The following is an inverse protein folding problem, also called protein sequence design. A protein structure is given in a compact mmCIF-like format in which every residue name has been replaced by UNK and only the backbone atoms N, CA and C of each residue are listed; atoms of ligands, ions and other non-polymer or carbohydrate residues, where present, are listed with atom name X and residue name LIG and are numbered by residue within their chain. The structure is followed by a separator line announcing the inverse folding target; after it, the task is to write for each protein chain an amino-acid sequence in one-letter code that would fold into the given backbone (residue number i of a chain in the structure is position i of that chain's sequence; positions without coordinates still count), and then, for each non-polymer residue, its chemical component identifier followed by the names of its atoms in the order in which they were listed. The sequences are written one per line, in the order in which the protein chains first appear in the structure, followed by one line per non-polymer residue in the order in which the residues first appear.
data_IF_088323161262
#
_entry.id   IF_088323161262
#
_cell.length_a   1.000
_cell.length_b   1.000
_cell.length_c   1.000
_cell.angle_alpha   90.00
_cell.angle_beta   90.00
_cell.angle_gamma   90.00
#
_symmetry.space_group_name_H-M   'P 1'
#
loop_
_entity.id
_entity.type
_entity.pdbx_description
1 polymer ?
#
# COMPACT_ATOMS: atom_id res chain seq x y z
N UNK A 1 -13.20 -7.09 -13.40
CA UNK A 1 -13.50 -5.72 -12.91
C UNK A 1 -12.44 -6.48 -11.10
N UNK A 2 -11.59 -5.51 -10.88
CA UNK A 2 -11.00 -5.48 -9.68
C UNK A 2 -11.78 -5.67 -8.34
N UNK A 3 -11.42 -6.51 -7.21
CA UNK A 3 -12.42 -6.31 -6.31
C UNK A 3 -11.38 -6.22 -5.07
N UNK A 4 -12.24 -5.41 -4.13
CA UNK A 4 -10.73 -5.27 -2.49
C UNK A 4 -10.94 -6.33 -2.09
N UNK A 5 -10.57 -5.98 -0.57
CA UNK A 5 -10.43 -7.33 0.28
C UNK A 5 -11.94 -7.91 1.13
N UNK A 6 -12.58 -6.76 0.99
CA UNK A 6 -14.09 -7.02 1.05
C UNK A 6 -14.98 -7.69 0.20
N UNK A 7 -14.48 -8.07 -0.97
CA UNK A 7 -15.28 -8.98 -2.04
C UNK A 7 -15.80 -7.66 -3.28
N UNK A 8 -15.92 -6.25 -2.83
CA UNK A 8 -16.21 -5.32 -3.43
C UNK A 8 -15.69 -4.70 -4.46
N UNK A 9 -16.59 -3.80 -5.42
CA UNK A 9 -15.25 -3.27 -6.53
C UNK A 9 -14.05 -2.67 -5.83
N UNK A 10 -13.10 -2.52 -6.11
CA UNK A 10 -11.70 -1.94 -6.11
C UNK A 10 -11.55 -0.29 -6.23
N UNK A 11 -11.81 0.18 -4.68
CA UNK A 11 -11.66 2.00 -5.06
C UNK A 11 -10.10 2.27 -5.55
N UNK A 12 -10.51 3.54 -5.43
CA UNK A 12 -8.99 4.45 -6.31
C UNK A 12 -7.81 4.50 -4.74
N UNK A 13 -7.38 4.72 -5.20
CA UNK A 13 -6.71 4.89 -3.96
C UNK A 13 -5.81 6.71 -3.73
N UNK A 14 -5.19 6.73 -4.65
CA UNK A 14 -4.74 7.89 -4.91
C UNK A 14 -3.85 8.60 -6.10
N UNK A 15 -4.36 9.91 -6.54
CA UNK A 15 -4.39 10.33 -7.59
C UNK A 15 -2.89 11.42 -8.39
N UNK A 16 -2.92 12.09 -6.53
CA UNK A 16 -1.60 13.21 -6.02
C UNK A 16 -1.39 12.57 -5.20
N UNK A 17 -0.24 12.36 -4.88
CA UNK A 17 0.70 11.65 -6.45
C UNK A 17 0.25 10.26 -6.69
N UNK A 18 0.26 10.22 -7.64
CA UNK A 18 -0.33 9.10 -8.87
C UNK A 18 0.38 7.32 -8.17
N UNK A 19 -0.61 6.95 -7.71
CA UNK A 19 0.07 5.67 -6.91
C UNK A 19 -0.14 4.50 -7.90
N UNK A 20 -0.10 3.09 -7.59
CA UNK A 20 -0.10 1.69 -8.17
C UNK A 20 0.47 1.27 -9.06
N UNK A 21 0.88 -0.04 -9.22
CA UNK A 21 2.02 -0.21 -10.21
C UNK A 21 1.99 -0.21 -11.44
N UNK A 22 0.73 0.37 -12.17
CA UNK A 22 0.49 0.91 -13.43
C UNK A 22 0.52 2.46 -13.58
N UNK A 23 0.18 2.83 -12.20
CA UNK A 23 0.72 4.71 -11.85
C UNK A 23 -1.01 5.22 -12.71
N UNK A 24 -1.80 4.38 -12.60
CA UNK A 24 -3.42 4.78 -12.78
C UNK A 24 -4.13 5.20 -11.49
N UNK A 25 -3.72 5.10 -10.06
CA UNK A 25 -3.97 5.24 -8.82
C UNK A 25 -4.38 4.20 -8.06
N UNK A 26 -4.72 3.35 -8.29
CA UNK A 26 -5.27 1.76 -7.64
C UNK A 26 -4.50 0.92 -7.84
N UNK A 27 -4.61 0.16 -6.68
CA UNK A 27 -3.53 -0.91 -5.82
C UNK A 27 -4.31 -2.17 -7.26
N UNK A 28 -4.12 -2.50 -7.68
CA UNK A 28 -4.48 -3.58 -8.95
C UNK A 28 -2.98 -3.73 -9.57
N UNK A 29 -2.93 -5.27 -9.69
CA UNK A 29 -1.83 -5.94 -9.49
C UNK A 29 -2.25 -6.95 -10.89
N UNK A 30 -0.97 -7.28 -11.62
CA UNK A 30 -1.07 -8.49 -12.60
C UNK A 30 0.32 -9.63 -12.11
N UNK A 31 0.22 -10.45 -13.16
CA UNK A 31 1.77 -11.30 -13.17
C UNK A 31 3.21 -10.27 -13.36
N UNK A 32 3.07 -9.62 -13.76
CA UNK A 32 4.27 -8.91 -14.12
C UNK A 32 4.78 -8.20 -12.55
N UNK A 33 3.50 -7.70 -11.56
CA UNK A 33 4.15 -7.15 -10.38
C UNK A 33 4.44 -8.08 -9.20
N UNK A 34 5.94 -8.37 -9.50
CA UNK A 34 5.95 -9.30 -8.61
C UNK A 34 6.36 -8.60 -7.01
N UNK A 35 5.92 -7.35 -7.25
CA UNK A 35 6.34 -6.83 -5.40
C UNK A 35 4.31 -6.55 -5.09
N UNK A 36 4.13 -7.14 -5.65
CA UNK A 36 2.62 -7.09 -5.39
C UNK A 36 1.68 -5.79 -4.77
N UNK A 37 2.42 -5.08 -5.17
CA UNK A 37 1.43 -3.33 -4.94
C UNK A 37 -0.16 -3.56 -4.72
N UNK A 38 -0.45 -4.18 -4.18
CA UNK A 38 -2.05 -4.41 -3.61
C UNK A 38 -2.76 -3.63 -2.20
N UNK A 39 -1.68 -3.14 -1.78
CA UNK A 39 -2.27 -2.02 -0.32
C UNK A 39 -2.27 -0.93 -0.62
N UNK A 40 -3.32 -0.45 -0.55
CA UNK A 40 -3.55 0.71 -0.18
C UNK A 40 -3.26 1.92 1.32
N UNK A 41 -2.09 2.02 1.62
CA UNK A 41 -1.57 2.61 3.07
C UNK A 41 -1.83 4.32 2.46
N UNK A 42 -2.20 4.68 4.06
CA UNK A 42 -1.63 6.14 4.14
C UNK A 42 -0.16 6.07 5.05
N UNK A 43 0.43 6.40 4.35
CA UNK A 43 1.77 6.39 4.76
C UNK A 43 2.33 7.70 6.33
N UNK A 44 2.91 7.31 6.70
CA UNK A 44 3.24 7.79 8.37
C UNK A 44 4.57 7.46 8.29
N UNK A 45 5.72 8.57 9.04
CA UNK A 45 6.95 8.92 9.32
C UNK A 45 7.59 7.50 9.81
N UNK A 46 6.73 6.93 11.01
CA UNK A 46 7.46 5.73 11.54
C UNK A 46 7.70 4.40 10.59
N UNK A 47 6.77 4.36 9.31
CA UNK A 47 6.73 3.15 8.21
C UNK A 47 7.97 3.77 7.56
N UNK A 48 7.58 4.84 7.27
CA UNK A 48 9.32 5.61 5.92
C UNK A 48 10.38 5.32 6.68
N UNK A 49 10.63 5.57 8.09
CA UNK A 49 12.22 5.10 8.71
C UNK A 49 12.31 4.00 8.93
N UNK A 50 11.29 3.13 9.30
CA UNK A 50 11.42 1.70 9.24
C UNK A 50 12.14 1.36 8.26
N UNK A 51 11.15 1.84 6.65
CA UNK A 51 11.28 0.75 5.58
C UNK A 51 12.30 1.02 5.19
N UNK A 52 12.90 2.50 5.19
CA UNK A 52 13.96 2.81 4.70
C UNK A 52 15.40 1.90 5.08
N UNK A 53 15.24 2.10 6.68
CA UNK A 53 16.29 1.14 7.40
C UNK A 53 16.45 -0.55 6.88
N UNK A 54 15.17 -0.72 5.95
CA UNK A 54 15.43 -2.18 5.38
C UNK A 54 15.10 -2.09 4.01
N UNK A 55 15.95 -1.07 3.20
CA UNK A 55 16.54 -1.28 2.02
C UNK A 55 15.19 -0.60 0.84
N UNK A 56 14.22 -0.21 1.57
CA UNK A 56 13.16 0.34 0.75
C UNK A 56 13.02 1.70 0.82
N UNK A 57 13.77 2.40 -0.48
CA UNK A 57 13.64 3.70 -0.24
C UNK A 57 11.91 4.07 -0.89
N UNK A 58 11.29 4.88 0.04
CA UNK A 58 9.75 5.50 -0.40
C UNK A 58 10.19 7.08 -0.12
N UNK A 59 11.35 7.48 0.16
CA UNK A 59 11.50 9.12 0.55
C UNK A 59 12.37 9.97 -0.74
N UNK A 60 13.49 9.53 -0.40
CA UNK A 60 13.96 9.93 -2.04
C UNK A 60 13.04 9.95 -3.63
N UNK A 61 13.09 11.17 -4.01
CA UNK A 61 12.35 11.40 -5.14
C UNK A 61 13.06 10.27 -6.25
N UNK A 62 12.47 9.84 -7.15
CA UNK A 62 12.89 9.39 -8.81
C UNK A 62 11.91 9.62 -9.67
N UNK A 63 12.69 10.83 -10.27
CA UNK A 63 12.08 11.53 -11.52
C UNK A 63 11.72 10.11 -12.94
N UNK A 64 12.97 9.47 -13.00
CA UNK A 64 13.16 8.35 -13.99
C UNK A 64 11.93 7.66 -13.89
N UNK A 65 11.49 6.98 -12.44
CA UNK A 65 10.35 6.05 -12.18
C UNK A 65 9.33 6.62 -11.83
N UNK A 66 8.51 7.97 -12.08
CA UNK A 66 7.89 8.93 -11.74
C UNK A 66 7.27 8.92 -10.56
N UNK A 67 8.26 8.65 -9.96
CA UNK A 67 8.03 8.71 -8.06
C UNK A 67 8.68 9.63 -7.19
N UNK A 68 7.59 10.80 -6.85
CA UNK A 68 7.76 11.60 -6.17
C UNK A 68 8.61 12.31 -4.75
N UNK A 69 8.77 10.63 -4.48
CA UNK A 69 9.01 10.51 -3.16
C UNK A 69 7.84 10.75 -2.14
N UNK A 70 7.55 9.78 -1.31
CA UNK A 70 6.53 10.03 -0.15
C UNK A 70 6.74 10.88 1.22
N UNK A 71 5.47 11.47 1.90
CA UNK A 71 5.77 12.02 3.00
C UNK A 71 4.68 11.34 4.18
N UNK A 72 4.57 12.04 5.26
CA UNK A 72 3.62 11.82 6.10
C UNK A 72 2.19 12.07 5.63
N UNK A 73 1.09 11.52 5.56
CA UNK A 73 0.09 11.88 5.07
C UNK A 73 -0.70 11.45 3.64
N UNK A 74 0.45 10.83 2.86
CA UNK A 74 0.17 10.38 1.61
C UNK A 74 -0.58 8.90 1.32
N UNK A 75 -1.17 8.66 0.37
CA UNK A 75 -1.47 7.52 0.02
C UNK A 75 -1.04 6.88 -0.87
N UNK A 76 -0.81 5.50 -1.03
CA UNK A 76 0.56 4.51 -1.68
C UNK A 76 0.66 3.23 -1.40
N UNK A 77 0.39 2.49 -3.00
CA UNK A 77 0.18 1.08 -3.33
C UNK A 77 1.18 0.18 -2.62
N UNK A 78 1.41 -0.08 -1.38
CA UNK A 78 2.32 -0.59 -0.80
C UNK A 78 2.72 -2.19 -1.54
N UNK A 79 3.94 -2.73 -1.71
CA UNK A 79 4.37 -4.09 -1.62
C UNK A 79 4.01 -4.65 -0.93
N UNK A 80 2.89 -6.05 -0.84
CA UNK A 80 1.99 -6.55 0.70
C UNK A 80 2.77 -6.90 1.68
N UNK A 81 4.17 -8.00 0.70
CA UNK A 81 5.18 -8.62 2.00
C UNK A 81 5.95 -7.38 3.06
N UNK A 82 6.10 -5.87 1.80
CA UNK A 82 6.80 -4.88 3.04
C UNK A 82 5.60 -4.53 3.79
N UNK A 83 4.73 -4.28 3.52
CA UNK A 83 3.53 -3.96 4.41
C UNK A 83 3.33 -4.93 5.94
N UNK A 84 3.30 -6.47 5.18
CA UNK A 84 3.74 -7.44 6.23
C UNK A 84 4.84 -7.75 7.37
N UNK A 85 5.70 -7.26 6.62
CA UNK A 85 7.33 -7.10 7.25
C UNK A 85 7.45 -6.01 7.80
N UNK A 86 6.52 -4.83 8.01
CA UNK A 86 6.17 -3.80 9.13
C UNK A 86 4.96 -3.99 10.14
N UNK A 87 4.46 -4.68 9.84
CA UNK A 87 3.12 -5.28 10.58
C UNK A 87 3.92 -5.79 11.89
N UNK A 88 4.72 -7.04 11.63
CA UNK A 88 5.30 -7.75 11.94
C UNK A 88 6.12 -7.03 13.37
N UNK A 89 6.62 -6.11 12.89
CA UNK A 89 7.30 -4.95 14.26
C UNK A 89 6.60 -3.77 14.50
N UNK A 90 5.84 -3.62 14.28
CA UNK A 90 4.23 -2.94 14.74
C UNK A 90 4.71 -1.47 13.98
N UNK A 91 5.38 -1.50 13.01
CA UNK A 91 5.40 -0.16 12.43
C UNK A 91 5.01 -0.44 10.90
N UNK A 92 3.60 -0.68 10.59
CA UNK A 92 2.84 -1.18 9.62
C UNK A 92 1.74 0.54 9.58
N UNK A 93 1.98 0.67 8.50
CA UNK A 93 0.82 2.21 8.33
C UNK A 93 -0.56 1.69 8.34
N UNK A 94 -1.72 2.69 8.53
CA UNK A 94 -2.92 2.62 8.32
C UNK A 94 -2.87 2.18 6.61
N UNK A 95 -4.43 1.34 6.63
CA UNK A 95 -4.90 0.99 5.58
C UNK A 95 -6.59 1.44 5.13
N UNK A 96 -6.16 1.96 3.77
CA UNK A 96 -7.69 1.84 3.12
C UNK A 96 -8.28 0.60 3.12
N UNK A 97 -8.93 -0.05 3.55
CA UNK A 97 -9.68 -1.22 3.66
C UNK A 97 -10.76 -1.40 1.66
N UNK A 98 -11.46 -0.29 1.51
CA UNK A 98 -12.01 -0.10 0.10
C UNK A 98 -11.24 -0.14 -0.78
N UNK A 99 -10.19 -0.04 -0.82
CA UNK A 99 -8.60 0.72 -1.58
C UNK A 99 -7.80 -0.57 -1.90
N UNK A 100 -7.53 -1.41 -1.08
CA UNK A 100 -7.13 -2.79 -0.66
C UNK A 100 -7.29 -3.85 -1.61
N UNK A 101 -6.42 -4.43 -2.28
CA UNK A 101 -7.06 -5.25 -3.62
C UNK A 101 -6.82 -6.47 -2.83
N UNK A 102 -7.85 -7.53 -3.40
CA UNK A 102 -7.79 -8.85 -3.05
C UNK A 102 -7.02 -9.72 -2.62
N UNK A 103 -6.12 -9.27 -3.73
CA UNK A 103 -4.82 -10.50 -3.64
C UNK A 103 -4.18 -10.64 -2.77
N UNK A 104 -4.07 -9.35 -1.93
CA UNK A 104 -3.41 -8.83 -0.28
C UNK A 104 -3.46 -9.80 0.56
N UNK A 105 -5.14 -10.68 0.25
CA UNK A 105 -5.93 -11.83 1.39
C UNK A 105 -4.98 -13.21 1.47
N UNK A 106 -3.80 -13.75 0.03
CA UNK A 106 -3.04 -14.52 -0.30
C UNK A 106 -2.06 -14.25 0.75
N UNK A 107 -1.68 -13.42 1.42
CA UNK A 107 -0.47 -12.78 2.02
C UNK A 107 -0.80 -12.48 3.71
N UNK A 108 -2.01 -12.17 3.84
CA UNK A 108 -2.47 -11.04 4.88
C UNK A 108 -3.78 -11.79 5.56
N UNK A 109 -3.90 -11.90 6.25
CA UNK A 109 -5.70 -11.95 6.65
C UNK A 109 -6.21 -11.06 6.81
N UNK A 110 -7.77 -10.84 6.66
CA UNK A 110 -8.41 -10.06 6.55
C UNK A 110 -8.43 -9.47 8.02
N UNK A 111 -8.79 -9.86 9.24
CA UNK A 111 -8.62 -10.01 10.23
C UNK A 111 -7.27 -8.16 10.72
N UNK A 112 -6.02 -8.89 10.49
CA UNK A 112 -5.26 -8.43 10.26
C UNK A 112 -5.06 -7.09 9.82
N UNK A 113 -5.84 -6.92 8.24
CA UNK A 113 -5.67 -5.83 7.66
C UNK A 113 -6.75 -4.71 8.68
N UNK A 114 -7.86 -5.08 8.91
CA UNK A 114 -8.68 -4.52 9.98
C UNK A 114 -8.16 -3.88 11.32
N UNK A 115 -7.31 -4.68 11.61
CA UNK A 115 -6.98 -3.40 12.57
C UNK A 115 -6.06 -2.57 12.40
N UNK A 116 -5.43 -2.38 11.09
CA UNK A 116 -4.89 -0.79 10.64
C UNK A 116 -6.78 -0.77 9.83
N UNK A 117 -7.50 -1.05 9.93
CA UNK A 117 -8.23 0.52 9.10
C UNK A 117 -7.98 1.87 9.47
N UNK A 118 -7.82 2.57 8.59
CA UNK A 118 -8.28 3.90 8.49
C UNK A 118 -9.72 4.69 8.96
N UNK A 119 -10.54 3.91 8.85
CA UNK A 119 -11.60 3.82 9.51
C UNK A 119 -12.01 2.79 10.53
N UNK A 120 -12.80 3.79 11.81
CA UNK A 120 -13.55 2.87 12.67
C UNK A 120 -14.26 1.74 11.92
N UNK A 121 -14.56 0.55 12.00
CA UNK A 121 -15.46 -0.26 11.47
C UNK A 121 -16.57 -0.54 12.45
#
# INVERSE_FOLDING_TARGET
MELNVLGKPLLLCCKNPVTGFFRDGNCRTNSQDYGTHTICAIIDNEFLDYTFKKGNDLITPRPDLKFPGLRSGDKWCLCALRWLEAERHGKAPKVVIESTHIKTLDYIDLKTLLKYSNKLL
#
